data_IF_614068921931
#
_entry.id   IF_614068921931
#
_cell.length_a   1.000
_cell.length_b   1.000
_cell.length_c   1.000
_cell.angle_alpha   90.00
_cell.angle_beta   90.00
_cell.angle_gamma   90.00
#
_symmetry.space_group_name_H-M   'P 1'
#
loop_
_entity.id
_entity.type
_entity.pdbx_description
1 polymer ?
#
# COMPACT_ATOMS: atom_id res chain seq x y z
N UNK A 1 7.23 -10.01 -51.64
CA UNK A 1 6.52 -8.70 -50.74
C UNK A 1 5.47 -8.82 -50.15
N UNK A 2 4.61 -9.98 -49.84
CA UNK A 2 3.01 -9.71 -49.35
C UNK A 2 3.54 -10.74 -48.09
N UNK A 3 4.70 -11.44 -47.30
CA UNK A 3 4.78 -12.25 -46.34
C UNK A 3 5.27 -11.42 -45.35
N UNK A 4 5.59 -10.54 -45.15
CA UNK A 4 6.19 -9.94 -43.80
C UNK A 4 5.12 -9.16 -42.80
N UNK A 5 4.11 -8.93 -43.96
CA UNK A 5 2.43 -8.19 -43.11
C UNK A 5 1.81 -9.20 -42.12
N UNK A 6 1.94 -10.73 -42.59
CA UNK A 6 1.18 -11.27 -41.62
C UNK A 6 1.84 -11.95 -40.50
N UNK A 7 3.34 -11.78 -40.61
CA UNK A 7 4.03 -12.18 -39.53
C UNK A 7 3.75 -10.91 -38.23
N UNK A 8 4.06 -10.15 -38.64
CA UNK A 8 3.18 -8.83 -37.75
C UNK A 8 1.96 -8.62 -37.03
N UNK A 9 1.16 -9.16 -37.85
CA UNK A 9 -0.38 -8.97 -37.40
C UNK A 9 -0.77 -10.44 -36.07
N UNK A 10 0.37 -11.80 -36.36
CA UNK A 10 0.53 -12.63 -35.41
C UNK A 10 1.01 -11.99 -34.16
N UNK A 11 1.94 -11.14 -34.20
CA UNK A 11 3.04 -10.91 -32.96
C UNK A 11 2.17 -9.84 -32.15
N UNK A 12 1.57 -9.19 -33.07
CA UNK A 12 0.32 -7.98 -32.41
C UNK A 12 -0.78 -8.54 -31.53
N UNK A 13 -1.35 -9.93 -31.73
CA UNK A 13 -2.02 -10.48 -31.62
C UNK A 13 -2.03 -11.03 -29.78
N UNK A 14 -3.01 -9.97 -29.30
CA UNK A 14 -3.14 -9.80 -27.53
C UNK A 14 -3.26 -11.39 -27.44
N UNK A 15 -1.97 -12.19 -27.05
CA UNK A 15 -2.07 -13.69 -26.65
C UNK A 15 -2.99 -13.60 -25.55
N UNK A 16 -4.02 -14.30 -25.47
CA UNK A 16 -5.22 -15.11 -24.75
C UNK A 16 -4.79 -15.18 -23.35
N UNK A 17 -4.40 -14.26 -22.74
CA UNK A 17 -4.28 -14.63 -21.09
C UNK A 17 -5.70 -14.85 -20.19
N UNK A 18 -5.43 -16.74 -20.44
CA UNK A 18 -6.02 -17.49 -19.72
C UNK A 18 -5.56 -17.18 -18.48
N UNK A 19 -6.66 -16.54 -17.56
CA UNK A 19 -6.53 -15.81 -15.87
C UNK A 19 -5.53 -15.39 -15.82
N UNK A 20 -5.64 -13.78 -16.07
CA UNK A 20 -4.95 -12.97 -15.83
C UNK A 20 -5.20 -12.94 -14.34
N UNK A 21 -4.04 -12.07 -13.47
CA UNK A 21 -3.75 -11.93 -11.76
C UNK A 21 -5.28 -11.75 -11.35
N UNK A 22 -5.12 -10.16 -12.35
CA UNK A 22 -6.32 -9.09 -12.60
C UNK A 22 -7.52 -9.35 -12.81
N UNK A 23 -7.86 -10.68 -13.44
CA UNK A 23 -9.34 -11.11 -13.54
C UNK A 23 -9.71 -11.89 -12.68
N UNK A 24 -8.60 -12.64 -11.77
CA UNK A 24 -9.14 -13.21 -10.61
C UNK A 24 -9.37 -12.65 -9.54
N UNK A 25 -8.50 -11.35 -9.55
CA UNK A 25 -9.40 -10.21 -8.37
C UNK A 25 -10.73 -10.18 -8.85
N UNK A 26 -11.23 -9.61 -10.03
CA UNK A 26 -12.34 -8.90 -10.62
C UNK A 26 -13.42 -10.00 -10.43
N UNK A 27 -13.12 -11.64 -10.79
CA UNK A 27 -14.07 -12.22 -10.33
C UNK A 27 -14.39 -12.85 -9.07
N UNK A 28 -14.92 -12.02 -8.51
CA UNK A 28 -16.22 -11.85 -7.25
C UNK A 28 -16.66 -12.32 -7.29
N UNK A 29 -16.78 -13.91 -6.23
CA UNK A 29 -17.77 -14.80 -6.25
C UNK A 29 -19.12 -13.80 -4.99
N UNK A 30 -20.02 -14.06 -4.98
CA UNK A 30 -21.08 -13.72 -3.80
C UNK A 30 -20.70 -13.99 -1.87
N UNK A 31 -19.65 -15.36 -2.32
CA UNK A 31 -19.42 -16.11 -1.27
C UNK A 31 -18.37 -15.02 -0.25
N UNK A 32 -17.24 -14.36 -1.68
CA UNK A 32 -16.27 -13.30 -1.19
C UNK A 32 -16.82 -12.06 -0.33
N UNK A 33 -18.13 -11.50 -0.60
CA UNK A 33 -18.66 -10.73 -0.07
C UNK A 33 -18.83 -11.02 1.20
N UNK A 34 -19.57 -12.34 1.58
CA UNK A 34 -20.29 -12.73 2.82
C UNK A 34 -18.93 -12.84 3.66
N UNK A 35 -17.73 -13.38 3.21
CA UNK A 35 -16.13 -13.01 3.92
C UNK A 35 -16.13 -12.37 4.33
N UNK A 36 -16.36 -11.00 3.41
CA UNK A 36 -15.75 -10.06 4.16
C UNK A 36 -16.14 -9.22 4.83
N UNK A 37 -17.90 -9.59 4.61
CA UNK A 37 -18.55 -8.77 5.72
C UNK A 37 -18.37 -9.68 7.27
N UNK A 38 -18.07 -10.71 6.88
CA UNK A 38 -18.14 -11.74 8.07
C UNK A 38 -16.30 -11.21 9.19
N UNK A 39 -15.77 -10.82 8.15
CA UNK A 39 -14.18 -10.26 7.85
C UNK A 39 -14.52 -8.96 9.39
N UNK A 40 -14.76 -8.16 8.49
CA UNK A 40 -14.76 -6.25 8.80
C UNK A 40 -16.04 -6.87 10.79
N UNK A 41 -17.27 -7.70 10.68
CA UNK A 41 -17.75 -7.55 11.89
C UNK A 41 -17.20 -7.99 12.63
N UNK A 42 -15.94 -9.30 12.37
CA UNK A 42 -15.19 -9.95 13.14
C UNK A 42 -13.92 -8.80 13.67
N UNK A 43 -13.70 -8.01 13.22
CA UNK A 43 -12.54 -6.57 13.54
C UNK A 43 -13.54 -5.73 14.03
N UNK A 44 -14.64 -5.64 14.17
CA UNK A 44 -15.18 -4.27 14.58
C UNK A 44 -15.26 -5.43 16.32
N UNK A 45 -15.98 -6.66 16.51
CA UNK A 45 -16.00 -7.21 17.71
C UNK A 45 -14.94 -7.22 18.17
N UNK A 46 -13.29 -7.24 17.63
CA UNK A 46 -11.98 -7.13 18.44
C UNK A 46 -11.74 -6.00 18.55
N UNK A 47 -12.54 -4.60 18.23
CA UNK A 47 -12.20 -3.59 19.01
C UNK A 47 -13.55 -3.40 19.87
N UNK A 48 -14.16 -3.65 19.93
CA UNK A 48 -15.36 -3.85 21.37
C UNK A 48 -15.18 -4.80 22.12
N UNK A 49 -13.85 -5.70 22.23
CA UNK A 49 -13.47 -6.58 23.06
C UNK A 49 -13.25 -5.78 24.44
N UNK A 50 -12.21 -4.59 24.34
CA UNK A 50 -11.70 -4.25 25.15
C UNK A 50 -12.61 -3.54 25.86
N UNK A 51 -13.66 -2.86 25.79
CA UNK A 51 -14.55 -2.30 26.53
C UNK A 51 -15.88 -2.87 26.49
N UNK A 52 -16.16 -3.97 26.27
CA UNK A 52 -17.66 -5.10 26.92
C UNK A 52 -16.77 -6.13 27.37
N UNK A 53 -15.85 -6.86 26.85
CA UNK A 53 -15.33 -7.98 27.84
C UNK A 53 -15.03 -8.18 29.44
N UNK A 54 -14.53 -6.95 29.58
CA UNK A 54 -14.43 -6.94 31.32
C UNK A 54 -15.99 -6.77 31.74
N UNK A 55 -16.99 -6.59 31.62
CA UNK A 55 -18.29 -6.26 32.44
C UNK A 55 -18.75 -7.67 31.89
N UNK A 56 -18.78 -8.39 31.07
CA UNK A 56 -19.39 -9.85 31.11
C UNK A 56 -18.19 -10.81 31.55
N UNK A 57 -17.56 -10.54 31.59
CA UNK A 57 -16.34 -11.80 32.14
C UNK A 57 -15.35 -11.72 32.69
N UNK A 58 -15.44 -12.21 34.32
CA UNK A 58 -14.43 -11.47 35.41
C UNK A 58 -12.90 -12.15 34.95
N UNK A 59 -12.44 -12.99 34.26
CA UNK A 59 -11.23 -13.54 33.86
C UNK A 59 -10.77 -13.02 33.03
N UNK A 60 -11.61 -11.85 32.54
CA UNK A 60 -11.20 -10.62 31.20
C UNK A 60 -10.86 -9.31 31.46
N UNK A 61 -10.79 -9.45 32.88
CA UNK A 61 -10.15 -8.31 33.34
C UNK A 61 -9.07 -7.98 33.37
N UNK A 62 -8.18 -9.30 33.06
CA UNK A 62 -7.02 -8.93 32.98
C UNK A 62 -6.20 -8.80 31.43
N UNK A 63 -5.77 -7.76 31.34
CA UNK A 63 -4.54 -7.21 30.32
C UNK A 63 -4.42 -8.59 29.38
N UNK A 64 -3.59 -9.24 29.39
CA UNK A 64 -2.93 -10.82 28.91
C UNK A 64 -4.19 -11.59 28.00
N UNK A 65 -5.43 -11.53 28.65
CA UNK A 65 -6.99 -12.19 28.57
C UNK A 65 -7.24 -11.33 27.01
N UNK A 66 -7.25 -10.64 27.65
CA UNK A 66 -8.16 -9.10 26.08
C UNK A 66 -7.39 -9.57 24.95
N UNK A 67 -5.88 -9.40 24.75
CA UNK A 67 -4.87 -9.46 23.64
C UNK A 67 -4.70 -10.83 23.45
N UNK A 68 -5.00 -11.62 23.96
CA UNK A 68 -5.10 -12.93 23.28
C UNK A 68 -6.09 -13.45 22.96
N UNK A 69 -7.48 -12.86 23.41
CA UNK A 69 -8.93 -12.46 22.34
C UNK A 69 -8.79 -12.00 21.06
N UNK A 70 -8.69 -10.74 21.23
CA UNK A 70 -8.40 -9.79 19.84
C UNK A 70 -7.49 -10.28 19.29
N UNK A 71 -5.94 -11.01 19.82
CA UNK A 71 -5.68 -11.41 18.86
C UNK A 71 -5.96 -13.01 18.05
N UNK A 72 -6.40 -13.69 18.91
CA UNK A 72 -7.67 -14.81 18.20
C UNK A 72 -8.56 -14.05 17.08
N UNK A 73 -8.81 -13.13 17.78
CA UNK A 73 -10.22 -12.78 16.75
C UNK A 73 -9.48 -12.03 15.00
N UNK A 74 -8.40 -11.46 15.44
CA UNK A 74 -7.58 -11.02 14.46
C UNK A 74 -6.94 -11.90 13.47
N UNK A 75 -6.17 -13.43 14.08
CA UNK A 75 -6.06 -14.39 13.33
C UNK A 75 -7.11 -15.28 12.42
N UNK A 76 -8.27 -15.27 13.32
CA UNK A 76 -9.62 -15.91 12.23
C UNK A 76 -10.09 -15.02 11.06
N UNK A 77 -9.79 -13.64 11.46
CA UNK A 77 -10.22 -12.80 10.13
C UNK A 77 -9.60 -12.68 9.14
N UNK A 78 -7.87 -12.92 9.75
CA UNK A 78 -7.08 -12.75 8.38
C UNK A 78 -7.25 -14.70 7.73
N UNK A 79 -7.33 -15.25 8.30
CA UNK A 79 -7.80 -16.51 7.84
C UNK A 79 -8.78 -16.32 6.96
N UNK A 80 -9.79 -15.95 7.25
CA UNK A 80 -11.20 -15.76 6.15
C UNK A 80 -10.77 -15.14 4.93
N UNK A 81 -9.85 -13.91 5.47
CA UNK A 81 -9.26 -13.04 4.10
C UNK A 81 -8.36 -13.69 3.26
N UNK A 82 -7.38 -14.59 3.67
CA UNK A 82 -6.73 -15.40 2.73
C UNK A 82 -7.53 -16.54 2.40
N UNK A 83 -8.69 -17.16 2.59
CA UNK A 83 -9.28 -18.12 1.83
C UNK A 83 -10.48 -17.73 0.89
N UNK A 84 -10.83 -16.29 0.64
CA UNK A 84 -11.51 -15.51 -0.19
C UNK A 84 -10.55 -15.33 -1.53
N UNK A 85 -11.51 -15.45 -2.86
CA UNK A 85 -10.67 -15.42 -3.87
C UNK A 85 -9.87 -14.70 -4.46
N UNK A 86 -10.03 -13.66 -4.28
CA UNK A 86 -9.55 -12.09 -3.58
C UNK A 86 -8.07 -12.26 -2.76
N UNK A 87 -8.19 -12.54 -2.10
CA UNK A 87 -6.93 -13.43 -0.85
C UNK A 87 -5.87 -14.02 -1.75
N UNK A 88 -6.16 -14.64 -2.30
CA UNK A 88 -5.17 -15.80 -3.09
C UNK A 88 -4.98 -14.92 -4.59
N UNK A 89 -5.75 -14.35 -4.97
CA UNK A 89 -5.02 -13.28 -6.63
C UNK A 89 -4.27 -12.07 -5.69
N UNK A 90 -4.27 -11.68 -4.63
CA UNK A 90 -3.35 -11.13 -4.44
C UNK A 90 -1.80 -11.39 -3.80
N UNK A 91 -1.58 -12.81 -3.21
CA UNK A 91 -0.71 -13.01 -2.98
C UNK A 91 0.10 -14.09 -4.41
N UNK A 92 -0.80 -14.13 -5.21
CA UNK A 92 -0.09 -14.32 -6.75
C UNK A 92 0.49 -13.03 -7.64
N UNK A 93 -0.20 -12.26 -7.35
CA UNK A 93 0.52 -10.40 -7.69
C UNK A 93 1.51 -10.44 -6.96
N UNK A 94 1.21 -10.89 -5.30
CA UNK A 94 2.47 -9.96 -5.00
C UNK A 94 3.92 -11.15 -4.81
N UNK A 95 3.69 -12.50 -5.61
CA UNK A 95 5.04 -13.27 -6.04
C UNK A 95 4.98 -12.38 -7.31
N UNK A 96 4.25 -12.64 -8.46
CA UNK A 96 5.01 -11.98 -9.58
C UNK A 96 5.68 -10.13 -9.34
N UNK A 97 4.86 -9.33 -8.81
CA UNK A 97 5.70 -8.31 -8.33
C UNK A 97 7.21 -8.43 -7.68
N UNK A 98 7.71 -8.98 -6.82
CA UNK A 98 8.34 -9.67 -6.28
C UNK A 98 9.44 -10.44 -7.76
N UNK A 99 9.02 -10.73 -8.51
CA UNK A 99 9.65 -11.58 -9.86
C UNK A 99 10.44 -10.25 -10.59
N UNK A 100 9.44 -8.98 -11.36
CA UNK A 100 9.31 -8.02 -11.76
C UNK A 100 10.09 -7.02 -10.74
N UNK A 101 10.53 -6.75 -9.52
CA UNK A 101 10.98 -6.18 -8.77
C UNK A 101 12.67 -6.65 -9.08
N UNK A 102 12.59 -8.01 -9.19
CA UNK A 102 13.95 -8.33 -9.39
C UNK A 102 14.78 -8.01 -10.81
N UNK A 103 14.20 -7.33 -12.12
CA UNK A 103 14.49 -6.85 -12.90
C UNK A 103 14.36 -5.48 -12.97
N UNK A 104 14.34 -4.55 -11.99
CA UNK A 104 14.43 -3.04 -11.71
C UNK A 104 16.25 -3.70 -11.55
N UNK A 105 17.03 -2.86 -12.17
CA UNK A 105 18.16 -2.53 -12.20
C UNK A 105 18.17 -1.46 -11.17
N UNK A 106 18.36 -1.38 -10.01
CA UNK A 106 18.39 -0.08 -9.07
C UNK A 106 19.26 0.80 -9.71
N UNK A 107 19.27 1.90 -9.74
CA UNK A 107 20.73 2.77 -9.99
C UNK A 107 21.64 3.10 -9.30
N UNK A 108 22.94 2.39 -9.81
CA UNK A 108 24.17 2.57 -8.96
C UNK A 108 23.92 3.67 -7.96
N UNK A 109 25.26 3.01 -7.34
CA UNK A 109 25.35 3.97 -5.94
C UNK A 109 25.43 6.01 -6.09
N UNK A 110 26.30 5.88 -7.43
CA UNK A 110 27.05 7.10 -8.38
C UNK A 110 25.66 8.11 -8.88
N UNK A 111 25.12 7.44 -9.62
CA UNK A 111 23.57 8.08 -10.48
C UNK A 111 22.79 8.60 -9.34
N UNK A 112 22.47 8.17 -7.90
CA UNK A 112 21.98 8.23 -6.93
C UNK A 112 22.34 9.45 -6.36
N UNK A 113 23.36 9.48 -5.60
CA UNK A 113 24.42 10.77 -5.45
C UNK A 113 24.30 11.91 -6.50
N UNK A 114 24.80 11.46 -7.56
CA UNK A 114 24.64 12.73 -8.54
C UNK A 114 23.68 13.18 -8.36
N UNK A 115 22.27 13.11 -8.24
CA UNK A 115 20.88 13.21 -8.49
C UNK A 115 20.81 14.06 -7.03
N UNK A 116 21.22 13.65 -6.23
CA UNK A 116 20.60 13.71 -4.52
C UNK A 116 21.20 15.11 -4.23
N UNK A 117 22.77 15.24 -4.99
CA UNK A 117 23.43 16.43 -4.89
C UNK A 117 23.03 17.27 -5.72
N UNK A 118 22.71 17.35 -6.66
CA UNK A 118 21.99 18.50 -7.82
C UNK A 118 20.52 18.95 -7.05
N UNK A 119 20.00 18.06 -6.16
CA UNK A 119 18.55 18.61 -5.76
C UNK A 119 18.69 19.31 -4.13
N UNK A 120 19.89 18.68 -3.55
CA UNK A 120 20.59 19.68 -1.90
C UNK A 120 21.02 20.83 -2.45
N UNK A 121 21.51 21.06 -3.64
CA UNK A 121 22.20 22.62 -4.34
C UNK A 121 21.06 23.40 -4.75
N UNK A 122 19.65 22.73 -5.32
CA UNK A 122 18.39 23.72 -5.74
C UNK A 122 18.03 24.40 -4.34
N UNK A 123 18.11 23.14 -3.46
CA UNK A 123 17.39 23.43 -1.98
C UNK A 123 17.97 24.63 -1.34
N UNK A 124 19.26 24.34 -1.02
CA UNK A 124 20.40 25.56 0.03
C UNK A 124 20.44 26.64 -1.41
N UNK A 125 20.14 26.61 -2.38
CA UNK A 125 19.57 27.95 -3.06
C UNK A 125 18.39 29.30 -2.65
N UNK A 126 17.55 27.90 -3.02
CA UNK A 126 15.99 28.16 -2.25
C UNK A 126 15.57 28.60 -1.06
N UNK A 127 16.65 28.40 -0.04
CA UNK A 127 16.64 28.38 1.49
C UNK A 127 17.55 30.05 1.54
N UNK A 128 18.59 30.06 0.91
CA UNK A 128 18.89 31.36 0.91
C UNK A 128 17.73 32.32 0.29
N UNK A 129 17.39 32.38 -1.05
CA UNK A 129 16.98 33.00 -1.71
C UNK A 129 15.33 33.59 -0.66
N UNK A 130 14.92 32.73 0.06
CA UNK A 130 13.70 32.86 0.91
C UNK A 130 14.17 33.49 2.23
N UNK A 131 15.05 33.05 3.06
CA UNK A 131 15.91 33.86 4.23
C UNK A 131 16.26 35.20 3.82
N UNK A 132 16.46 35.59 2.32
CA UNK A 132 16.95 36.95 2.41
C UNK A 132 15.21 38.14 2.16
N UNK A 133 14.49 37.34 1.38
CA UNK A 133 13.19 37.41 1.79
C UNK A 133 12.50 38.03 3.08
N UNK A 134 12.65 37.17 3.69
CA UNK A 134 11.96 37.24 5.13
C UNK A 134 12.85 38.15 5.39
N UNK A 135 14.09 38.26 5.85
CA UNK A 135 14.78 39.53 6.13
C UNK A 135 14.31 41.04 5.59
N UNK A 136 14.23 40.63 4.63
CA UNK A 136 13.53 42.13 3.57
C UNK A 136 12.22 43.02 3.81
N UNK A 137 11.30 41.71 4.49
CA UNK A 137 9.90 41.72 4.89
C UNK A 137 9.94 42.05 6.35
N UNK A 138 10.95 41.72 6.80
CA UNK A 138 10.74 41.95 8.73
C UNK A 138 11.70 43.59 8.68
N UNK A 139 12.37 43.47 8.02
CA UNK A 139 13.04 45.21 7.66
C UNK A 139 11.58 46.03 7.07
N UNK A 140 11.30 45.61 6.51
CA UNK A 140 9.62 46.80 6.04
C UNK A 140 8.64 46.53 7.27
N UNK A 141 8.64 45.38 7.50
CA UNK A 141 7.30 45.79 8.49
C UNK A 141 8.09 46.39 9.76
N UNK A 142 9.45 46.45 10.12
CA UNK A 142 9.99 47.41 11.31
C UNK A 142 10.30 48.87 10.53
N UNK A 143 9.76 49.27 9.87
CA UNK A 143 9.73 50.44 9.05
C UNK A 143 8.29 50.89 8.96
N UNK A 144 7.55 49.98 8.93
CA UNK A 144 5.87 50.15 9.24
C UNK A 144 5.80 50.58 10.72
N UNK A 145 6.14 49.68 11.11
CA UNK A 145 4.95 49.53 12.85
C UNK A 145 6.23 50.41 14.14
N UNK A 146 7.70 50.96 13.08
CA UNK A 146 8.24 51.73 13.76
C UNK A 146 8.18 53.14 13.57
#
# INVERSE_FOLDING_TARGET
>A
MSNDKSRDALSDAPIPQKNTAAEVVRSGSPIDIILWVLAIILLIGASLVNQYLPAYWAPASNIWVQIGAILACIIVALGLLYATHQGKGFIRLLKDSRLELRRVTWPTKQETVTTSWQVVLVIIVAAIVLWCFDYALGWLVKLMIG
#
